data_IF_523301472356
#
_entry.id   IF_523301472356
#
_cell.length_a   1.000
_cell.length_b   1.000
_cell.length_c   1.000
_cell.angle_alpha   90.00
_cell.angle_beta   90.00
_cell.angle_gamma   90.00
#
_symmetry.space_group_name_H-M   'P 1'
#
loop_
_entity.id
_entity.type
_entity.pdbx_description
1 polymer ?
#
# COMPACT_ATOMS: atom_id res chain seq x y z
N UNK A 1 -41.06 84.54 1.66
CA UNK A 1 -39.95 84.31 2.17
C UNK A 1 -39.35 83.22 2.08
N UNK A 2 -38.29 83.17 1.04
CA UNK A 2 -37.45 81.77 0.92
C UNK A 2 -36.47 81.69 1.56
N UNK A 3 -36.13 80.48 2.34
CA UNK A 3 -35.19 80.12 2.96
C UNK A 3 -33.92 79.86 2.01
N UNK A 4 -33.03 80.06 1.97
CA UNK A 4 -31.72 79.71 1.06
C UNK A 4 -30.96 78.98 2.15
N UNK A 5 -31.09 77.68 1.57
CA UNK A 5 -30.33 76.47 2.13
C UNK A 5 -28.90 76.65 2.00
N UNK A 6 -27.92 77.14 3.25
CA UNK A 6 -26.24 76.70 2.34
C UNK A 6 -25.80 75.72 2.44
N UNK A 7 -24.61 75.51 1.81
CA UNK A 7 -24.29 74.45 1.30
C UNK A 7 -23.17 73.96 1.98
N UNK A 8 -23.10 72.62 3.13
CA UNK A 8 -23.11 72.43 4.04
C UNK A 8 -20.92 72.33 3.98
N UNK A 9 -20.47 72.66 4.49
CA UNK A 9 -19.03 72.84 4.70
C UNK A 9 -18.23 71.41 3.78
N UNK A 10 -17.93 71.10 3.16
CA UNK A 10 -16.98 70.45 2.48
C UNK A 10 -15.49 70.05 3.67
N UNK A 11 -15.69 69.12 4.73
CA UNK A 11 -14.93 68.65 5.67
C UNK A 11 -13.55 67.85 4.96
N UNK A 12 -12.54 68.65 4.33
CA UNK A 12 -11.08 68.01 3.63
C UNK A 12 -11.06 66.98 4.84
N UNK A 13 -10.19 65.86 4.25
CA UNK A 13 -9.70 64.68 4.87
C UNK A 13 -8.35 65.50 5.32
N UNK A 14 -7.87 65.37 6.70
CA UNK A 14 -6.76 65.46 7.48
C UNK A 14 -5.42 64.37 6.79
N UNK A 15 -4.14 64.94 7.16
CA UNK A 15 -3.02 64.06 6.63
C UNK A 15 -3.04 62.84 7.45
N UNK A 16 -3.47 63.08 9.28
CA UNK A 16 -3.14 62.32 9.97
C UNK A 16 -4.74 61.12 10.04
N UNK A 17 -5.47 61.57 9.32
CA UNK A 17 -6.80 60.25 8.99
C UNK A 17 -6.66 59.29 7.68
N UNK A 18 -5.82 59.74 6.77
CA UNK A 18 -4.96 59.04 5.89
C UNK A 18 -4.31 58.48 6.05
N UNK A 19 -3.11 58.65 7.03
CA UNK A 19 -2.21 57.79 8.10
C UNK A 19 -2.60 56.86 8.76
N UNK A 20 -3.51 57.06 9.50
CA UNK A 20 -4.10 55.68 10.67
C UNK A 20 -5.00 55.13 9.52
N UNK A 21 -5.56 55.63 8.42
CA UNK A 21 -6.20 54.15 7.88
C UNK A 21 -5.47 53.85 6.69
N UNK A 22 -4.42 54.42 6.32
CA UNK A 22 -3.39 53.20 5.91
C UNK A 22 -2.72 52.30 7.08
N UNK A 23 -2.27 53.02 7.98
CA UNK A 23 -1.48 51.95 9.18
C UNK A 23 -2.61 50.92 9.40
N UNK A 24 -3.92 51.35 9.89
CA UNK A 24 -4.67 50.13 10.00
C UNK A 24 -5.36 48.98 8.96
N UNK A 25 -5.19 49.78 7.43
CA UNK A 25 -5.14 48.52 6.54
C UNK A 25 -3.90 47.44 6.31
N UNK A 26 -3.01 48.02 6.36
CA UNK A 26 -1.85 47.75 6.39
C UNK A 26 -1.88 46.59 7.31
N UNK A 27 -2.32 46.38 8.90
CA UNK A 27 -2.57 45.35 9.43
C UNK A 27 -3.64 44.41 8.94
N UNK A 28 -4.44 45.24 8.68
CA UNK A 28 -5.60 43.63 8.34
C UNK A 28 -5.01 43.11 7.12
N UNK A 29 -4.32 43.57 5.96
CA UNK A 29 -3.65 43.05 4.80
C UNK A 29 -2.55 41.79 5.50
N UNK A 30 -1.55 42.17 6.56
CA UNK A 30 -0.75 41.78 7.20
C UNK A 30 -1.72 40.24 7.70
N UNK A 31 -2.71 40.85 8.33
CA UNK A 31 -3.10 39.29 9.31
C UNK A 31 -4.12 38.61 8.39
N UNK A 32 -4.77 38.83 6.91
CA UNK A 32 -5.00 38.55 6.13
C UNK A 32 -4.23 37.20 5.21
N UNK A 33 -2.89 37.87 5.35
CA UNK A 33 -1.35 37.30 4.31
C UNK A 33 -1.12 36.19 5.29
N UNK A 34 -1.07 36.28 6.63
CA UNK A 34 -0.69 35.19 7.88
C UNK A 34 -1.77 33.72 7.79
N UNK A 35 -2.98 34.14 7.73
CA UNK A 35 -4.35 33.53 8.09
C UNK A 35 -4.38 32.39 6.72
N UNK A 36 -4.39 32.95 5.71
CA UNK A 36 -3.52 32.20 4.01
C UNK A 36 -2.27 31.56 4.40
N UNK A 37 -1.99 31.83 4.60
CA UNK A 37 -0.22 30.81 4.58
C UNK A 37 -0.51 30.12 5.65
N UNK A 38 -1.52 30.27 6.83
CA UNK A 38 -1.83 29.06 7.90
C UNK A 38 -2.67 28.11 7.15
N UNK A 39 -3.27 28.03 6.51
CA UNK A 39 -4.46 27.37 6.29
C UNK A 39 -3.42 26.41 4.59
N UNK A 40 -2.83 27.20 4.07
CA UNK A 40 -2.01 26.25 2.95
C UNK A 40 -1.16 24.99 3.15
N UNK A 41 -0.16 25.88 4.60
CA UNK A 41 -0.17 24.74 5.21
C UNK A 41 -0.66 23.74 6.15
N UNK A 42 -1.64 23.52 6.44
CA UNK A 42 -2.62 22.50 7.14
C UNK A 42 -3.11 21.83 5.44
N UNK A 43 -3.70 22.54 4.58
CA UNK A 43 -4.18 21.77 3.33
C UNK A 43 -2.59 20.72 2.80
N UNK A 44 -1.19 21.17 2.72
CA UNK A 44 -0.42 20.27 2.76
C UNK A 44 -0.44 18.98 3.65
N UNK A 45 -0.74 19.48 4.76
CA UNK A 45 -0.55 18.42 5.52
C UNK A 45 -1.15 17.28 5.69
N UNK A 46 -2.88 17.50 5.51
CA UNK A 46 -4.01 16.79 5.20
C UNK A 46 -3.41 16.12 3.90
N UNK A 47 -3.24 16.73 3.04
CA UNK A 47 -2.99 15.70 1.57
C UNK A 47 -2.36 15.13 1.89
N UNK A 48 -0.68 15.20 1.97
CA UNK A 48 0.57 14.17 2.71
C UNK A 48 -0.12 13.08 3.64
N UNK A 49 -1.24 13.41 4.52
CA UNK A 49 -1.61 12.12 5.28
C UNK A 49 -2.58 11.56 4.58
N UNK A 50 -3.22 11.80 3.57
CA UNK A 50 -4.38 11.32 2.98
C UNK A 50 -3.56 10.17 1.41
N UNK A 51 -2.98 10.78 1.19
CA UNK A 51 -2.17 10.24 -0.30
C UNK A 51 -1.49 9.01 0.72
N UNK A 52 -0.86 8.73 1.87
CA UNK A 52 0.15 7.97 2.40
C UNK A 52 -1.03 6.57 3.12
N UNK A 53 -2.22 7.20 3.47
CA UNK A 53 -3.78 6.33 3.46
C UNK A 53 -3.76 5.59 2.37
N UNK A 54 -3.95 6.67 1.43
CA UNK A 54 -4.74 5.76 -0.07
C UNK A 54 -3.34 4.85 -0.23
N UNK A 55 -1.95 4.70 0.35
CA UNK A 55 -1.37 4.09 -0.24
C UNK A 55 -1.18 2.76 0.29
N UNK A 56 -0.96 2.87 1.81
CA UNK A 56 -1.07 2.00 2.87
C UNK A 56 -2.69 1.14 2.22
N UNK A 57 -3.64 1.28 1.83
CA UNK A 57 -4.78 0.83 1.50
C UNK A 57 -4.68 0.09 0.26
N UNK A 58 -4.01 0.47 -0.96
CA UNK A 58 -3.61 -0.09 -1.81
C UNK A 58 -2.64 -1.08 -2.00
N UNK A 59 -1.56 -0.86 -1.49
CA UNK A 59 -0.95 -1.79 -0.88
C UNK A 59 -1.40 -3.10 -0.56
N UNK A 60 -2.20 -3.07 0.53
CA UNK A 60 -2.67 -3.81 1.98
C UNK A 60 -3.63 -4.60 0.92
N UNK A 61 -4.69 -3.83 0.18
CA UNK A 61 -5.64 -4.85 -0.61
C UNK A 61 -4.75 -5.54 -1.88
N UNK A 62 -3.78 -5.00 -2.24
CA UNK A 62 -3.32 -5.94 -3.17
C UNK A 62 -2.52 -6.88 -2.63
N UNK A 63 -2.00 -6.96 -1.79
CA UNK A 63 -1.11 -7.99 -1.03
C UNK A 63 -2.47 -8.92 -0.62
N UNK A 64 -3.73 -8.52 0.03
CA UNK A 64 -4.68 -9.33 0.74
C UNK A 64 -5.15 -9.90 -0.55
N UNK A 65 -5.44 -9.77 -1.83
CA UNK A 65 -5.88 -10.34 -2.96
C UNK A 65 -5.05 -11.06 -3.60
N UNK A 66 -3.34 -10.93 -4.00
CA UNK A 66 -2.56 -11.29 -4.44
C UNK A 66 -2.30 -13.18 -3.72
N UNK A 67 -2.33 -12.90 -2.38
CA UNK A 67 -1.67 -14.09 -1.44
C UNK A 67 -3.03 -14.54 -0.99
N UNK A 68 -4.44 -13.92 -0.78
CA UNK A 68 -5.45 -14.23 -0.49
C UNK A 68 -6.18 -15.45 -1.83
N UNK A 69 -5.78 -15.32 -2.84
CA UNK A 69 -6.35 -15.86 -3.99
C UNK A 69 -5.05 -17.08 -4.70
N UNK A 70 -4.08 -16.85 -3.79
CA UNK A 70 -3.01 -17.91 -4.19
C UNK A 70 -3.38 -18.98 -4.65
N UNK A 71 -2.54 -19.52 -5.64
CA UNK A 71 -2.65 -20.73 -6.79
C UNK A 71 -1.59 -21.50 -5.88
N UNK A 72 -2.08 -22.61 -5.71
CA UNK A 72 -1.06 -24.02 -5.64
C UNK A 72 0.24 -24.21 -6.92
N UNK A 73 0.88 -23.49 -7.39
CA UNK A 73 1.82 -23.70 -8.83
C UNK A 73 2.51 -24.88 -8.28
N UNK A 74 2.43 -25.99 -9.05
CA UNK A 74 3.77 -27.22 -8.64
C UNK A 74 4.37 -26.98 -9.96
N UNK A 75 5.69 -27.00 -9.44
CA UNK A 75 6.95 -27.26 -10.59
C UNK A 75 7.24 -28.94 -10.30
N UNK A 76 7.50 -29.46 -11.57
CA UNK A 76 8.85 -30.60 -11.41
C UNK A 76 10.17 -29.96 -11.04
N UNK A 77 10.37 -30.44 -10.08
CA UNK A 77 12.03 -30.50 -9.56
C UNK A 77 12.95 -31.11 -10.82
N UNK A 78 13.43 -30.03 -11.50
CA UNK A 78 14.24 -30.28 -12.61
C UNK A 78 15.62 -31.83 -13.00
N UNK A 79 14.67 -32.40 -13.55
CA UNK A 79 15.67 -33.58 -14.04
C UNK A 79 15.47 -34.79 -13.31
N UNK A 80 14.86 -34.95 -11.61
CA UNK A 80 14.65 -35.94 -11.07
C UNK A 80 13.10 -36.51 -10.88
N UNK A 81 12.76 -37.49 -11.26
CA UNK A 81 11.65 -37.67 -10.55
C UNK A 81 11.00 -37.72 -8.49
N UNK A 82 10.38 -36.91 -8.69
CA UNK A 82 10.47 -35.81 -7.13
C UNK A 82 9.05 -35.68 -6.73
N UNK A 83 8.41 -35.84 -5.72
CA UNK A 83 7.36 -34.81 -5.13
C UNK A 83 7.25 -33.32 -5.83
N UNK A 84 5.84 -33.16 -6.69
CA UNK A 84 6.09 -31.51 -7.21
C UNK A 84 6.18 -30.48 -6.00
N UNK A 85 6.65 -29.49 -6.10
CA UNK A 85 7.18 -28.02 -5.13
C UNK A 85 6.05 -27.37 -5.88
N UNK A 86 5.94 -26.87 -4.25
CA UNK A 86 5.07 -25.57 -4.20
C UNK A 86 5.91 -24.21 -4.55
N UNK A 87 5.82 -23.34 -5.68
CA UNK A 87 6.01 -22.37 -5.70
C UNK A 87 5.81 -21.34 -4.39
N UNK A 88 6.34 -21.62 -2.93
CA UNK A 88 6.11 -20.61 -2.55
C UNK A 88 7.61 -20.23 -1.64
N UNK A 89 8.03 -19.30 -1.39
CA UNK A 89 9.44 -19.28 -0.61
C UNK A 89 8.95 -18.22 0.22
N UNK A 90 9.45 -17.84 1.21
CA UNK A 90 9.25 -16.96 2.10
C UNK A 90 10.37 -16.28 2.84
N UNK A 91 11.19 -15.92 2.96
CA UNK A 91 12.19 -15.12 3.77
C UNK A 91 11.85 -14.32 4.62
N UNK A 92 12.58 -13.34 5.40
CA UNK A 92 12.37 -12.60 6.13
C UNK A 92 11.84 -11.33 5.93
N UNK A 93 13.14 -11.00 4.49
CA UNK A 93 12.71 -9.69 4.11
C UNK A 93 12.19 -10.00 2.53
N UNK A 94 11.41 -10.93 2.18
CA UNK A 94 11.20 -11.10 0.91
C UNK A 94 10.24 -12.47 0.76
N UNK A 95 9.14 -11.70 -0.08
CA UNK A 95 8.96 -13.33 -0.46
C UNK A 95 8.25 -13.21 -1.77
N UNK A 96 7.96 -14.49 -1.90
CA UNK A 96 7.90 -15.22 -3.34
C UNK A 96 6.73 -16.43 -3.65
N UNK A 97 5.56 -15.54 -4.21
CA UNK A 97 4.45 -16.71 -5.21
C UNK A 97 3.82 -16.73 -5.87
N UNK A 98 3.03 -17.59 -6.18
CA UNK A 98 2.08 -17.54 -7.57
C UNK A 98 0.47 -17.22 -7.13
N UNK A 99 -0.13 -16.16 -7.64
CA UNK A 99 -1.11 -15.47 -7.95
C UNK A 99 -1.64 -15.29 -8.87
N UNK A 100 -2.84 -14.83 -8.91
CA UNK A 100 -3.96 -14.05 -9.89
C UNK A 100 -3.70 -12.57 -10.04
N UNK A 101 -2.88 -11.95 -11.09
CA UNK A 101 -2.49 -10.38 -11.35
C UNK A 101 -4.18 -9.99 -11.52
N UNK A 102 -4.21 -8.98 -10.14
CA UNK A 102 -5.71 -8.24 -10.41
C UNK A 102 -5.87 -7.15 -11.67
N UNK A 103 -7.27 -7.51 -12.00
CA UNK A 103 -8.11 -6.43 -13.28
C UNK A 103 -7.62 -4.90 -12.84
N UNK A 104 -6.52 -4.58 -14.14
CA UNK A 104 -6.12 -2.65 -13.61
C UNK A 104 -4.70 -2.65 -13.43
N UNK A 105 -4.07 -3.94 -13.18
CA UNK A 105 -2.81 -4.06 -12.84
C UNK A 105 -1.79 -4.64 -13.87
N UNK A 106 -2.41 -4.97 -14.87
CA UNK A 106 -1.51 -6.18 -16.22
C UNK A 106 -2.63 -6.72 -16.82
N UNK A 107 -1.87 -7.46 -17.39
CA UNK A 107 -3.11 -8.48 -18.68
C UNK A 107 -3.78 -9.81 -18.22
N UNK A 108 -3.71 -9.56 -16.68
CA UNK A 108 -4.41 -10.12 -15.72
C UNK A 108 -3.71 -12.23 -15.65
N UNK A 109 -4.32 -13.23 -15.44
CA UNK A 109 -3.57 -14.37 -15.69
C UNK A 109 -2.50 -14.88 -14.36
N UNK A 110 -2.17 -15.65 -14.83
CA UNK A 110 -1.36 -16.42 -13.31
C UNK A 110 -0.13 -16.18 -13.23
N UNK A 111 0.19 -15.27 -12.10
CA UNK A 111 1.61 -14.43 -12.18
C UNK A 111 2.38 -14.92 -11.22
N UNK A 112 3.82 -14.99 -11.22
CA UNK A 112 5.22 -15.60 -10.25
C UNK A 112 4.85 -13.77 -9.41
N UNK A 113 4.83 -13.91 -8.51
CA UNK A 113 5.57 -12.41 -8.09
C UNK A 113 6.38 -12.78 -6.55
N UNK A 114 7.39 -11.67 -7.11
CA UNK A 114 8.23 -11.57 -6.17
C UNK A 114 8.38 -9.92 -4.99
N UNK A 115 7.95 -10.08 -4.24
CA UNK A 115 7.67 -9.25 -2.80
C UNK A 115 9.14 -8.79 -2.35
N UNK A 116 9.93 -7.96 -1.97
CA UNK A 116 11.01 -7.38 -1.40
C UNK A 116 11.26 -6.23 -1.55
N UNK A 117 12.91 -5.78 -0.48
CA UNK A 117 13.36 -4.66 -0.11
C UNK A 117 14.03 -4.55 -1.35
N UNK A 118 14.25 -3.68 -1.87
CA UNK A 118 15.60 -3.26 -2.84
C UNK A 118 15.73 -2.27 -2.84
N UNK A 119 17.90 -2.00 -2.54
CA UNK A 119 18.14 -0.71 -2.92
C UNK A 119 18.42 0.01 -4.41
N UNK A 120 18.01 1.20 -4.48
CA UNK A 120 18.48 2.25 -5.64
C UNK A 120 18.71 3.10 -5.45
N UNK A 121 20.46 3.65 -5.30
CA UNK A 121 21.01 5.05 -5.65
C UNK A 121 20.91 5.17 -3.97
N UNK A 122 20.69 4.39 -3.01
CA UNK A 122 21.04 4.61 -1.74
C UNK A 122 19.76 4.57 -0.98
N UNK A 123 18.81 4.96 -1.18
CA UNK A 123 17.46 4.42 -0.67
C UNK A 123 17.10 2.97 -1.20
N UNK A 124 16.30 2.39 0.12
CA UNK A 124 15.04 1.05 0.55
C UNK A 124 13.99 1.72 -0.48
N UNK A 125 13.54 0.55 -1.29
CA UNK A 125 12.04 0.43 -2.10
C UNK A 125 11.41 -0.86 -1.52
N UNK A 126 10.30 -0.78 -1.18
CA UNK A 126 9.24 -1.73 -2.03
C UNK A 126 9.32 -2.09 -3.09
N UNK A 127 9.59 -3.39 -3.76
CA UNK A 127 9.58 -3.84 -5.20
C UNK A 127 8.86 -4.48 -5.54
N UNK A 128 7.64 -4.84 -6.08
CA UNK A 128 7.18 -6.02 -6.46
C UNK A 128 7.34 -6.40 -7.93
N UNK A 129 8.40 -7.49 -8.27
CA UNK A 129 8.97 -7.96 -9.44
C UNK A 129 7.41 -9.05 -9.80
N UNK A 130 7.34 -9.13 -11.36
CA UNK A 130 6.23 -10.19 -11.56
C UNK A 130 6.72 -10.92 -13.29
N UNK A 131 5.86 -11.46 -13.66
CA UNK A 131 6.46 -12.80 -14.58
C UNK A 131 5.16 -13.27 -14.69
N UNK A 132 4.39 -13.94 -16.29
CA UNK A 132 3.66 -14.49 -16.09
C UNK A 132 4.52 -16.32 -15.45
N UNK A 133 3.17 -17.02 -15.06
CA UNK A 133 3.46 -18.19 -14.15
C UNK A 133 3.40 -19.41 -15.19
N UNK A 134 2.85 -19.39 -16.44
CA UNK A 134 2.26 -20.14 -17.35
C UNK A 134 3.57 -20.91 -18.37
N UNK A 135 4.96 -19.66 -18.35
CA UNK A 135 6.10 -20.51 -19.51
C UNK A 135 6.87 -20.41 -18.17
N UNK A 136 6.80 -20.53 -17.14
CA UNK A 136 7.95 -20.73 -16.20
C UNK A 136 8.25 -22.25 -15.79
N UNK A 137 9.61 -22.69 -16.13
CA UNK A 137 9.61 -24.06 -15.83
C UNK A 137 9.91 -24.48 -14.01
N UNK A 138 10.01 -23.03 -13.91
CA UNK A 138 11.23 -22.77 -12.54
C UNK A 138 11.54 -21.37 -12.09
N UNK A 139 11.87 -20.95 -10.69
CA UNK A 139 12.59 -19.36 -10.55
C UNK A 139 13.00 -19.10 -11.83
N UNK A 140 12.63 -17.98 -11.58
CA UNK A 140 13.69 -16.75 -12.49
C UNK A 140 15.19 -17.23 -11.88
N UNK A 141 16.06 -17.43 -12.61
CA UNK A 141 17.65 -17.15 -12.79
C UNK A 141 17.53 -15.96 -12.42
N UNK A 142 17.35 -14.50 -12.57
CA UNK A 142 17.46 -13.46 -12.40
C UNK A 142 16.52 -12.42 -12.09
N UNK A 143 16.36 -12.14 -11.29
CA UNK A 143 15.02 -10.80 -10.66
C UNK A 143 15.29 -9.89 -11.37
N UNK A 144 16.49 -9.44 -11.37
CA UNK A 144 16.36 -7.49 -11.63
C UNK A 144 16.25 -7.57 -13.25
N UNK A 145 15.57 -8.69 -14.22
CA UNK A 145 15.39 -8.49 -15.72
C UNK A 145 14.29 -8.30 -15.77
N UNK A 146 13.54 -8.59 -14.54
CA UNK A 146 11.88 -8.74 -14.72
C UNK A 146 10.94 -7.63 -14.74
N UNK A 147 9.95 -6.94 -15.20
CA UNK A 147 9.00 -6.04 -14.74
C UNK A 147 8.50 -6.05 -13.53
N UNK A 148 9.08 -4.77 -12.73
CA UNK A 148 8.72 -4.15 -11.45
C UNK A 148 7.71 -3.24 -11.21
N UNK A 149 7.09 -2.97 -10.16
CA UNK A 149 6.71 -1.95 -9.73
C UNK A 149 7.35 -1.56 -8.18
N UNK A 150 7.25 -0.52 -7.92
CA UNK A 150 7.62 0.42 -6.73
C UNK A 150 6.14 0.67 -5.67
N UNK A 151 5.79 0.04 -4.82
CA UNK A 151 5.09 0.00 -3.90
C UNK A 151 5.06 0.86 -2.77
N UNK A 152 6.37 0.61 -2.27
CA UNK A 152 6.68 2.32 -1.18
C UNK A 152 7.92 2.20 -1.26
N UNK A 153 7.95 4.00 -1.64
CA UNK A 153 9.70 4.60 -1.96
C UNK A 153 9.88 4.74 -0.08
N UNK A 154 11.32 5.30 0.61
CA UNK A 154 11.74 5.42 1.53
C UNK A 154 11.27 4.62 2.33
N UNK A 155 11.47 2.72 1.84
CA UNK A 155 11.19 1.94 3.16
C UNK A 155 12.28 2.04 4.31
N UNK A 156 11.95 1.92 5.43
CA UNK A 156 12.94 1.47 6.57
C UNK A 156 12.78 0.30 6.53
N UNK A 157 11.92 -0.26 6.73
CA UNK A 157 12.32 -2.38 7.19
C UNK A 157 10.61 -3.22 6.22
N UNK A 158 11.08 -3.89 5.95
CA UNK A 158 10.02 -5.07 6.11
C UNK A 158 10.30 -6.36 6.64
N UNK A 159 9.34 -6.67 7.09
CA UNK A 159 9.43 -8.34 8.00
C UNK A 159 8.49 -9.14 7.59
N UNK A 160 8.41 -10.13 6.76
CA UNK A 160 7.87 -11.60 6.76
C UNK A 160 7.50 -12.35 7.98
N UNK A 161 6.49 -12.90 8.67
CA UNK A 161 6.22 -13.95 9.29
C UNK A 161 5.43 -14.66 8.92
N UNK A 162 5.68 -15.86 8.62
CA UNK A 162 4.85 -17.43 8.76
C UNK A 162 4.13 -17.77 10.00
N UNK A 163 2.96 -18.40 9.67
CA UNK A 163 2.17 -19.10 10.77
C UNK A 163 1.37 -20.61 9.78
N UNK A 164 1.88 -21.70 10.66
CA UNK A 164 1.30 -22.63 9.58
C UNK A 164 1.68 -23.83 10.54
N UNK A 165 1.58 -25.22 9.97
CA UNK A 165 1.72 -26.08 10.94
C UNK A 165 0.10 -26.97 11.02
N UNK A 166 0.40 -28.43 11.76
CA UNK A 166 -0.85 -29.03 12.02
C UNK A 166 -1.83 -28.30 13.08
N UNK A 167 -2.80 -28.88 13.18
CA UNK A 167 -4.04 -28.11 14.31
C UNK A 167 -3.55 -28.33 15.44
N UNK A 168 -2.99 -27.84 16.69
CA UNK A 168 -2.74 -28.04 18.17
C UNK A 168 -1.40 -27.57 18.27
N UNK A 169 -0.47 -27.49 16.64
CA UNK A 169 1.07 -27.29 17.21
C UNK A 169 1.55 -26.04 15.98
N UNK A 170 0.95 -24.67 16.52
CA UNK A 170 1.15 -23.62 15.29
C UNK A 170 2.55 -23.40 15.21
N UNK A 171 3.36 -23.29 14.28
CA UNK A 171 4.62 -22.84 14.26
C UNK A 171 4.69 -21.51 13.60
N UNK A 172 5.34 -20.30 14.27
CA UNK A 172 5.26 -19.33 13.64
C UNK A 172 6.79 -18.92 13.11
N UNK A 173 7.26 -18.51 11.87
CA UNK A 173 8.28 -18.49 11.65
C UNK A 173 8.59 -17.34 10.52
N UNK A 174 10.22 -17.03 10.86
CA UNK A 174 10.19 -15.95 9.87
C UNK A 174 10.84 -15.65 8.66
N UNK A 175 11.00 -17.74 8.33
CA UNK A 175 10.98 -18.30 6.88
C UNK A 175 10.47 -19.51 6.86
N UNK A 176 9.68 -19.48 5.68
CA UNK A 176 9.26 -20.67 5.07
C UNK A 176 9.25 -21.76 3.64
N UNK A 177 10.21 -22.48 4.03
CA UNK A 177 10.92 -23.34 2.35
C UNK A 177 10.08 -24.73 2.88
N UNK A 178 8.97 -25.09 3.31
CA UNK A 178 8.25 -25.90 3.52
C UNK A 178 7.39 -26.58 1.59
N UNK A 179 8.20 -27.05 0.94
CA UNK A 179 8.02 -27.47 -0.39
C UNK A 179 6.59 -28.06 -0.51
N UNK A 180 5.95 -28.51 0.53
CA UNK A 180 4.43 -29.39 0.20
C UNK A 180 3.65 -28.59 0.61
N UNK A 181 3.63 -27.64 1.75
CA UNK A 181 2.56 -27.18 2.47
C UNK A 181 3.03 -25.68 2.16
N UNK A 182 1.48 -25.21 2.41
CA UNK A 182 1.64 -23.34 2.18
C UNK A 182 1.86 -23.16 3.96
N UNK A 183 2.07 -22.03 4.37
CA UNK A 183 1.50 -21.15 5.39
C UNK A 183 -0.24 -20.58 5.44
N UNK A 184 -1.12 -21.01 6.56
CA UNK A 184 -2.22 -20.57 6.96
C UNK A 184 -1.96 -19.06 7.11
N UNK A 185 -0.70 -18.38 7.38
CA UNK A 185 -1.38 -17.26 7.61
C UNK A 185 0.22 -16.34 7.41
N UNK A 186 0.40 -15.36 6.54
CA UNK A 186 1.40 -14.50 6.25
C UNK A 186 1.21 -13.41 6.78
N UNK A 187 1.52 -12.98 7.86
CA UNK A 187 2.06 -11.73 8.63
C UNK A 187 2.81 -10.46 7.97
N UNK A 188 2.84 -9.04 7.86
CA UNK A 188 3.77 -8.69 6.94
C UNK A 188 4.11 -7.03 7.91
N UNK A 189 4.92 -6.70 8.17
CA UNK A 189 5.35 -5.72 8.96
C UNK A 189 5.93 -4.47 7.75
N UNK A 190 5.75 -2.86 8.03
CA UNK A 190 6.25 -2.30 6.48
C UNK A 190 6.74 -1.08 7.61
N UNK A 191 7.54 -0.98 7.93
CA UNK A 191 8.20 1.24 8.17
C UNK A 191 8.41 1.84 7.01
N UNK A 192 8.04 3.17 6.97
CA UNK A 192 8.48 4.30 5.54
C UNK A 192 9.35 5.30 6.41
N UNK A 193 9.51 6.07 6.00
CA UNK A 193 9.88 7.19 6.75
C UNK A 193 9.37 8.21 7.57
N UNK A 194 7.99 7.31 7.71
CA UNK A 194 6.94 8.49 8.49
C UNK A 194 6.44 7.68 9.61
N UNK A 195 6.93 6.79 9.66
CA UNK A 195 6.65 5.43 10.55
C UNK A 195 5.85 4.26 10.09
N UNK A 196 5.44 3.32 11.10
CA UNK A 196 5.08 1.88 10.86
C UNK A 196 3.95 2.13 10.17
N UNK A 197 3.49 1.00 9.53
CA UNK A 197 1.94 0.94 9.08
C UNK A 197 1.37 -0.21 9.97
N UNK A 198 0.30 -0.31 9.70
CA UNK A 198 -0.62 -1.19 10.31
C UNK A 198 -0.02 -2.51 9.71
N UNK A 199 -0.62 -3.86 11.17
CA UNK A 199 0.16 -4.58 11.02
C UNK A 199 -0.72 -5.68 9.95
N UNK A 200 -0.17 -6.17 8.63
CA UNK A 200 -1.00 -6.67 7.71
C UNK A 200 -0.91 -8.62 7.63
N UNK A 201 -1.94 -8.84 8.25
CA UNK A 201 -2.10 -10.15 8.35
C UNK A 201 -3.00 -10.88 7.56
N UNK A 202 -2.27 -11.98 6.09
CA UNK A 202 -3.38 -12.36 5.59
C UNK A 202 -3.25 -13.76 5.27
N UNK A 203 -4.94 -14.57 5.45
CA UNK A 203 -4.93 -15.91 5.16
C UNK A 203 -4.48 -16.37 4.26
N UNK A 204 -3.34 -17.00 3.59
CA UNK A 204 -3.13 -17.70 2.86
C UNK A 204 -4.36 -18.98 2.10
N UNK A 205 -4.40 -18.84 0.96
CA UNK A 205 -5.79 -19.51 0.88
C UNK A 205 -5.81 -21.04 0.31
N UNK A 206 -6.58 -21.22 1.28
CA UNK A 206 -7.19 -22.82 1.24
C UNK A 206 -8.72 -22.12 0.80
N UNK A 207 -8.65 -22.16 -0.23
CA UNK A 207 -10.38 -22.48 -1.03
C UNK A 207 -11.16 -23.16 0.12
N UNK A 208 -11.90 -22.28 0.96
CA UNK A 208 -12.85 -23.41 1.56
C UNK A 208 -13.34 -24.53 0.75
N UNK A 209 -12.86 -25.98 0.74
CA UNK A 209 -13.62 -26.97 0.98
C UNK A 209 -14.63 -27.07 1.01
N UNK A 210 -15.80 -26.60 0.42
CA UNK A 210 -17.29 -26.53 0.16
C UNK A 210 -17.38 -27.97 0.82
N UNK A 211 -17.43 -28.23 1.88
CA UNK A 211 -17.63 -29.74 2.27
C UNK A 211 -19.05 -30.35 1.38
N UNK A 212 -19.09 -31.89 0.71
CA UNK A 212 -20.16 -31.90 -0.06
C UNK A 212 -21.39 -32.10 1.10
N UNK A 213 -22.26 -31.02 0.30
CA UNK A 213 -23.52 -30.83 0.78
C UNK A 213 -24.04 -31.78 0.54
N UNK A 214 -24.22 -32.74 1.69
CA UNK A 214 -24.99 -34.42 2.00
C UNK A 214 -26.20 -33.95 1.40
N UNK A 215 -26.40 -34.58 -0.25
CA UNK A 215 -27.53 -34.78 -0.65
C UNK A 215 -28.68 -35.56 -0.21
N UNK A 216 -29.16 -35.44 1.25
CA UNK A 216 -30.43 -35.86 1.99
C UNK A 216 -31.12 -36.63 0.75
N UNK A 217 -30.99 -37.63 0.11
CA UNK A 217 -32.21 -38.44 -0.44
C UNK A 217 -33.63 -38.90 0.66
N UNK A 218 -34.50 -38.17 0.56
CA UNK A 218 -36.01 -38.16 1.23
C UNK A 218 -36.80 -39.31 0.46
N UNK A 219 -36.18 -40.70 0.03
CA UNK A 219 -37.62 -41.29 0.18
C UNK A 219 -37.90 -42.04 0.97
N UNK A 220 -39.21 -41.53 0.92
CA UNK A 220 -40.41 -42.24 1.23
C UNK A 220 -41.50 -41.11 1.46
#
# INVERSE_FOLDING_TARGET
MKKVRRPGEAAGFTLVEVLVALTILSAVVVALAGTMRGMAQTSDRVDGRLARGDDIRVVSEFMRRTLGDMIRHEVASSGVPGPMRLLFIGQADSLTWVGVMPAGYGNGGRHLFRLAGESESGKMRLVLRYTPADALEGLPSQWTDLPFRVLVSDLQQIDFTYQGGPAGAPIQANQWSDPVSLPGHVGVRIADAVGEWPLLTVSVGTPALLGPSGFLDGRR
#
